data_IF_732622802157
#
_entry.id   IF_732622802157
#
_cell.length_a   1.000
_cell.length_b   1.000
_cell.length_c   1.000
_cell.angle_alpha   90.00
_cell.angle_beta   90.00
_cell.angle_gamma   90.00
#
_symmetry.space_group_name_H-M   'P 1'
#
loop_
_entity.id
_entity.type
_entity.pdbx_description
1 polymer ?
#
# COMPACT_ATOMS: atom_id res chain seq x y z
N UNK A 1 7.09 5.13 19.44
CA UNK A 1 6.29 4.72 18.11
C UNK A 1 6.98 4.62 16.83
N UNK A 2 6.77 3.99 15.54
CA UNK A 2 7.20 3.98 14.58
C UNK A 2 7.12 4.82 13.58
N UNK A 3 8.06 5.22 12.91
CA UNK A 3 7.76 6.76 12.05
C UNK A 3 8.83 5.97 10.78
N UNK A 4 8.69 5.92 9.38
CA UNK A 4 9.04 6.14 8.84
C UNK A 4 8.58 7.02 7.66
N UNK A 5 9.40 7.41 6.36
CA UNK A 5 8.36 8.34 5.62
C UNK A 5 7.42 8.64 5.51
N UNK A 6 6.45 7.49 5.32
CA UNK A 6 4.89 7.41 4.98
C UNK A 6 4.27 7.19 6.15
N UNK A 7 4.46 6.63 7.05
CA UNK A 7 3.64 6.10 8.17
C UNK A 7 4.31 6.76 9.65
N UNK A 8 3.24 7.79 10.68
CA UNK A 8 3.70 7.84 11.67
C UNK A 8 2.27 6.96 12.50
N UNK A 9 2.98 5.90 13.62
CA UNK A 9 2.18 4.97 13.80
C UNK A 9 1.77 4.28 13.04
N UNK A 10 0.47 4.40 13.20
CA UNK A 10 -0.69 3.43 11.98
C UNK A 10 -0.92 4.73 11.26
N UNK A 11 -1.13 5.68 10.80
CA UNK A 11 -1.54 6.62 9.95
C UNK A 11 -0.59 7.28 9.21
N UNK A 12 -1.01 6.77 7.69
CA UNK A 12 -0.41 7.41 6.79
C UNK A 12 -0.30 9.02 6.82
N UNK A 13 0.50 9.95 6.65
CA UNK A 13 0.65 11.18 7.12
C UNK A 13 1.16 12.46 6.10
N UNK A 14 0.87 11.61 4.67
CA UNK A 14 0.82 12.17 3.38
C UNK A 14 -0.35 11.51 2.17
N UNK A 15 -0.34 12.25 1.12
CA UNK A 15 -1.10 12.14 0.07
C UNK A 15 -0.23 10.54 -0.85
N UNK A 16 -1.09 10.09 -1.67
CA UNK A 16 -0.27 9.42 -2.76
C UNK A 16 -0.23 10.38 -3.95
N UNK A 17 0.80 10.64 -4.68
CA UNK A 17 0.71 11.53 -5.82
C UNK A 17 -0.18 11.34 -6.47
N UNK A 18 -0.80 11.92 -7.25
CA UNK A 18 -2.76 11.71 -8.22
C UNK A 18 -1.58 11.04 -9.56
N UNK A 19 -0.51 10.68 -9.74
CA UNK A 19 -0.58 10.42 -10.77
C UNK A 19 -0.16 8.69 -10.87
N UNK A 20 0.51 8.65 -9.60
CA UNK A 20 0.57 7.14 -8.68
C UNK A 20 -0.75 6.69 -8.63
N UNK A 21 -1.81 7.17 -7.98
CA UNK A 21 -3.32 7.03 -7.92
C UNK A 21 -4.30 6.44 -9.30
N UNK A 22 -3.87 7.50 -10.36
CA UNK A 22 -4.49 7.30 -11.84
C UNK A 22 -3.73 5.51 -12.13
N UNK A 23 -2.51 5.52 -12.19
CA UNK A 23 -1.70 4.42 -12.53
C UNK A 23 -2.08 3.09 -12.07
N UNK A 24 -1.92 3.04 -10.09
CA UNK A 24 -2.51 1.75 -9.89
C UNK A 24 -3.76 1.91 -9.64
N UNK A 25 -4.24 2.60 -9.55
CA UNK A 25 -6.39 2.01 -9.91
C UNK A 25 -6.60 2.19 -11.16
N UNK A 26 -5.83 2.13 -12.20
CA UNK A 26 -6.41 1.89 -13.78
C UNK A 26 -6.53 0.61 -13.52
N UNK A 27 -7.70 0.00 -14.86
CA UNK A 27 -8.39 -0.89 -15.07
C UNK A 27 -7.65 -1.84 -15.95
N UNK A 28 -7.19 -3.02 -15.30
CA UNK A 28 -6.29 -4.22 -16.08
C UNK A 28 -5.15 -4.75 -15.49
N UNK A 29 -4.13 -4.83 -15.40
CA UNK A 29 -3.21 -5.67 -14.75
C UNK A 29 -2.41 -4.29 -14.64
N UNK A 30 -2.27 -3.87 -13.36
CA UNK A 30 -1.64 -2.89 -12.64
C UNK A 30 0.07 -3.41 -11.84
N UNK A 31 0.20 -4.49 -11.77
CA UNK A 31 1.37 -4.96 -11.74
C UNK A 31 3.00 -4.17 -11.74
N UNK A 32 3.14 -3.53 -12.76
CA UNK A 32 4.42 -2.72 -13.32
C UNK A 32 4.16 -1.68 -12.72
N UNK A 33 3.17 -1.05 -12.72
CA UNK A 33 3.06 0.39 -12.89
C UNK A 33 2.81 0.87 -10.92
N UNK A 34 2.47 -0.53 -10.25
CA UNK A 34 2.66 -0.85 -8.76
C UNK A 34 4.23 -1.24 -8.53
N UNK A 35 5.05 -1.54 -9.20
CA UNK A 35 6.12 -2.01 -9.00
C UNK A 35 6.92 -0.74 -9.25
N UNK A 36 6.46 -0.40 -9.89
CA UNK A 36 7.56 1.16 -10.97
C UNK A 36 7.59 2.52 -9.64
N UNK A 37 5.79 2.32 -9.07
CA UNK A 37 5.91 3.48 -8.02
C UNK A 37 6.59 3.15 -6.40
N UNK A 38 6.27 1.96 -6.29
CA UNK A 38 7.03 1.33 -4.85
C UNK A 38 8.46 1.88 -5.12
N UNK A 39 9.29 1.70 -6.02
CA UNK A 39 10.82 1.83 -6.25
C UNK A 39 10.85 3.32 -6.02
N UNK A 40 10.09 4.05 -7.03
CA UNK A 40 9.70 5.52 -7.31
C UNK A 40 10.45 6.26 -5.85
N UNK A 41 8.79 5.76 -5.13
CA UNK A 41 8.51 6.67 -3.82
C UNK A 41 9.53 6.15 -2.65
N UNK A 42 10.10 5.18 -3.14
CA UNK A 42 11.12 4.31 -1.69
C UNK A 42 9.31 4.01 -0.66
N UNK A 43 8.37 3.21 -0.96
CA UNK A 43 7.43 2.68 -0.50
C UNK A 43 7.54 1.90 0.61
N UNK A 44 7.55 1.77 1.46
CA UNK A 44 7.74 1.34 2.66
C UNK A 44 7.37 1.48 3.93
N UNK A 45 6.79 0.36 5.10
CA UNK A 45 6.64 0.01 6.14
C UNK A 45 6.63 -0.94 7.16
N UNK A 46 6.06 -0.70 8.23
CA UNK A 46 6.73 -2.22 9.08
C UNK A 46 5.91 -3.37 9.14
N UNK A 47 6.66 -3.86 8.56
CA UNK A 47 5.87 -5.59 7.76
C UNK A 47 5.23 -6.43 8.57
N UNK A 48 4.90 -6.26 10.04
CA UNK A 48 4.19 -6.55 10.61
C UNK A 48 2.62 -6.10 10.64
N UNK A 49 2.54 -4.90 10.64
CA UNK A 49 1.55 -3.84 10.09
C UNK A 49 0.95 -4.27 8.89
N UNK A 50 1.80 -4.25 7.69
CA UNK A 50 1.18 -4.43 6.79
C UNK A 50 0.57 -5.49 6.71
N UNK A 51 1.27 -6.74 6.99
CA UNK A 51 0.53 -8.15 6.87
C UNK A 51 -0.59 -8.09 7.78
N UNK A 52 -1.03 -7.39 8.98
CA UNK A 52 -1.84 -7.36 9.60
C UNK A 52 -3.20 -7.09 8.82
N UNK A 53 -2.97 -5.45 8.38
CA UNK A 53 -4.28 -5.15 7.37
C UNK A 53 -4.36 -6.11 6.61
N UNK A 54 -3.72 -6.49 5.89
CA UNK A 54 -3.76 -7.14 4.31
C UNK A 54 -4.45 -8.55 4.60
N UNK A 55 -3.53 -8.59 5.75
CA UNK A 55 -4.90 -9.76 6.35
C UNK A 55 -6.13 -9.81 6.64
N UNK A 56 -7.35 -8.36 7.28
CA UNK A 56 -8.36 -7.83 7.20
C UNK A 56 -8.95 -8.13 5.73
N UNK A 57 -8.58 -7.82 4.72
CA UNK A 57 -9.20 -8.02 3.49
C UNK A 57 -9.46 -9.41 2.40
N UNK A 58 -8.85 -10.63 3.46
CA UNK A 58 -9.02 -11.93 3.10
C UNK A 58 -8.84 -12.52 1.95
N UNK A 59 -7.90 -11.80 0.82
CA UNK A 59 -7.53 -12.23 -0.43
C UNK A 59 -6.16 -12.83 -0.26
N UNK A 60 -5.51 -13.13 0.55
CA UNK A 60 -3.91 -13.50 0.65
C UNK A 60 -4.05 -14.56 1.99
N UNK A 61 -3.13 -15.61 1.44
CA UNK A 61 -3.18 -16.49 2.88
C UNK A 61 -2.12 -16.00 3.33
N UNK A 62 -2.18 -17.13 4.91
CA UNK A 62 -0.81 -16.38 5.87
C UNK A 62 0.51 -16.89 4.97
N UNK A 63 0.74 -17.69 4.37
CA UNK A 63 2.46 -17.94 3.33
C UNK A 63 1.92 -16.76 2.62
N UNK A 64 1.44 -16.05 1.83
CA UNK A 64 1.40 -15.10 0.72
C UNK A 64 2.24 -13.75 1.33
N UNK A 65 0.98 -13.61 2.57
CA UNK A 65 2.13 -12.05 3.65
C UNK A 65 2.77 -12.90 4.32
N UNK A 66 4.04 -13.63 4.27
CA UNK A 66 5.47 -13.78 4.38
C UNK A 66 6.12 -12.89 3.66
N UNK A 67 5.77 -12.80 2.44
CA UNK A 67 6.74 -11.69 1.61
C UNK A 67 6.55 -9.76 1.61
N UNK A 68 7.24 -9.47 2.17
CA UNK A 68 6.56 -8.44 2.40
C UNK A 68 7.51 -7.17 1.27
N UNK A 69 8.20 -7.73 0.71
CA UNK A 69 8.08 -7.22 -1.02
C UNK A 69 7.12 -7.02 -1.68
N UNK A 70 6.16 -8.02 -1.89
CA UNK A 70 5.07 -8.39 -2.19
C UNK A 70 3.70 -7.31 -1.26
N UNK A 71 4.04 -7.64 -0.26
CA UNK A 71 2.81 -6.85 0.90
C UNK A 71 2.95 -5.45 0.42
N UNK A 72 3.70 -5.00 0.32
CA UNK A 72 4.10 -3.13 -0.30
C UNK A 72 3.60 -3.07 -1.38
N UNK A 73 3.80 -3.82 -2.47
CA UNK A 73 3.05 -3.14 -3.70
C UNK A 73 1.30 -3.87 -3.81
N UNK A 74 1.05 -4.78 -2.77
CA UNK A 74 -0.60 -5.13 -1.77
C UNK A 74 -0.84 -3.95 -1.66
N UNK A 75 -0.34 -3.44 -0.52
CA UNK A 75 -0.21 -2.30 -0.01
C UNK A 75 -0.50 -0.63 -0.76
N UNK A 76 0.44 -0.43 -1.54
CA UNK A 76 0.21 0.61 -2.50
C UNK A 76 -0.91 0.46 -3.48
N UNK A 77 -0.93 -0.27 -3.60
CA UNK A 77 -2.22 -0.50 -4.92
C UNK A 77 -3.96 -0.10 -4.17
N UNK A 78 -4.12 -1.43 -2.82
CA UNK A 78 -4.93 -1.15 -1.71
C UNK A 78 -5.39 0.55 -1.65
N UNK A 79 -4.29 1.24 -1.27
CA UNK A 79 -4.14 2.63 -0.77
C UNK A 79 -4.84 3.51 -2.06
N UNK A 80 -4.03 3.61 -3.23
CA UNK A 80 -4.43 4.20 -4.54
C UNK A 80 -5.99 3.73 -4.80
N UNK A 81 -6.42 2.26 -4.72
CA UNK A 81 -7.99 2.07 -5.10
C UNK A 81 -8.85 3.10 -3.90
N UNK A 82 -8.41 3.30 -2.68
CA UNK A 82 -8.94 3.90 -1.42
C UNK A 82 -8.83 5.28 -2.25
N UNK A 83 -8.02 5.92 -2.82
CA UNK A 83 -7.66 6.81 -2.91
C UNK A 83 -8.75 7.73 -4.35
N UNK A 84 -8.40 6.68 -5.09
CA UNK A 84 -9.51 6.70 -6.38
C UNK A 84 -11.36 6.73 -5.95
N UNK A 85 -11.94 6.14 -4.99
CA UNK A 85 -12.68 6.01 -4.31
C UNK A 85 -12.90 7.42 -3.40
N UNK A 86 -12.49 8.15 -3.17
CA UNK A 86 -12.32 9.36 -2.37
C UNK A 86 -11.73 9.49 -1.27
N UNK A 87 -11.01 8.48 -0.72
CA UNK A 87 -10.39 8.07 1.10
C UNK A 87 -8.82 7.97 0.64
N UNK A 88 -8.71 9.17 1.25
CA UNK A 88 -7.48 9.83 1.22
C UNK A 88 -6.23 9.42 1.82
N UNK A 89 -6.73 8.61 3.08
CA UNK A 89 -5.37 8.20 4.20
C UNK A 89 -5.94 7.18 4.42
N UNK A 90 -4.68 6.25 4.72
CA UNK A 90 -4.27 4.97 4.96
C UNK A 90 -4.02 4.65 6.23
N UNK A 91 -4.91 4.02 7.13
CA UNK A 91 -4.98 3.60 8.50
C UNK A 91 -4.26 2.00 8.51
N UNK A 92 -3.16 1.91 8.89
CA UNK A 92 -2.82 0.58 9.45
C UNK A 92 -3.42 -0.34 10.54
N UNK A 93 -4.87 -0.63 10.88
CA UNK A 93 -5.01 -1.59 11.93
C UNK A 93 -3.99 -2.81 12.32
#
# INVERSE_FOLDING_TARGET
MFRNRWFHGSFSHGLLPADCVADCSASGPVDDAVEYWVRRLDFDGPPWMIRHHLRGYGAWSTADLCDHQANRRRLLWIWACNCCEGDSLLVLE
#
